data_IF_703019717931
#
_entry.id   IF_703019717931
#
_cell.length_a   1.000
_cell.length_b   1.000
_cell.length_c   1.000
_cell.angle_alpha   90.00
_cell.angle_beta   90.00
_cell.angle_gamma   90.00
#
_symmetry.space_group_name_H-M   'P 1'
#
loop_
_entity.id
_entity.type
_entity.pdbx_description
1 polymer ?
#
# COMPACT_ATOMS: atom_id res chain seq x y z
N UNK A 1 11.37 -9.34 0.13
CA UNK A 1 11.75 -9.81 0.86
C UNK A 1 12.91 -9.11 1.69
N UNK A 2 13.22 -9.18 2.80
CA UNK A 2 14.49 -8.42 3.60
C UNK A 2 15.56 -9.01 3.04
N UNK A 3 16.83 -7.77 3.00
CA UNK A 3 17.81 -8.67 2.03
C UNK A 3 18.63 -9.69 3.31
N UNK A 4 18.52 -9.47 4.18
CA UNK A 4 19.06 -10.56 5.30
C UNK A 4 18.88 -11.95 4.70
N UNK A 5 17.87 -12.36 4.20
CA UNK A 5 17.32 -13.88 3.72
C UNK A 5 18.04 -14.13 2.25
N UNK A 6 17.99 -12.80 1.47
CA UNK A 6 18.49 -12.55 -0.04
C UNK A 6 20.19 -13.08 0.23
N UNK A 7 21.13 -12.07 1.08
CA UNK A 7 22.21 -12.70 1.39
C UNK A 7 22.92 -13.85 2.13
N UNK A 8 21.74 -14.76 2.38
CA UNK A 8 22.19 -15.61 3.25
C UNK A 8 21.65 -16.72 1.67
N UNK A 9 21.05 -16.90 1.08
CA UNK A 9 20.40 -17.52 -0.65
C UNK A 9 21.55 -17.39 -1.66
N UNK A 10 22.21 -15.86 -1.16
CA UNK A 10 23.41 -15.64 -2.46
C UNK A 10 24.85 -16.42 -2.21
N UNK A 11 24.93 -17.09 -0.73
CA UNK A 11 26.40 -17.06 -0.33
C UNK A 11 26.02 -18.51 -0.24
N UNK A 12 24.52 -19.34 -0.40
CA UNK A 12 24.28 -20.20 -0.55
C UNK A 12 24.12 -21.10 -1.95
N UNK A 13 23.84 -19.92 -2.67
CA UNK A 13 23.63 -20.44 -4.09
C UNK A 13 24.45 -19.25 -5.09
N UNK A 14 26.13 -18.97 -4.97
CA UNK A 14 26.98 -18.35 -5.43
C UNK A 14 26.03 -18.12 -7.30
N UNK A 15 26.13 -19.13 -7.65
CA UNK A 15 26.02 -19.15 -8.90
C UNK A 15 24.22 -19.04 -9.30
N UNK A 16 23.08 -18.94 -8.78
CA UNK A 16 22.06 -18.02 -9.08
C UNK A 16 22.14 -16.85 -9.27
N UNK A 17 21.07 -16.74 -9.98
CA UNK A 17 20.53 -14.95 -10.44
C UNK A 17 19.26 -14.80 -9.63
N UNK A 18 19.26 -13.88 -9.01
CA UNK A 18 17.99 -13.11 -7.89
C UNK A 18 17.60 -12.22 -9.00
N UNK A 19 16.20 -11.92 -8.71
CA UNK A 19 15.36 -10.54 -9.13
C UNK A 19 14.55 -10.25 -7.97
N UNK A 20 14.40 -8.81 -8.11
CA UNK A 20 12.95 -8.55 -7.23
C UNK A 20 12.04 -7.89 -8.29
N UNK A 21 11.16 -8.81 -7.81
CA UNK A 21 9.85 -8.27 -8.94
C UNK A 21 8.99 -7.43 -8.02
N UNK A 22 8.41 -6.80 -9.19
CA UNK A 22 7.12 -6.02 -8.21
C UNK A 22 5.80 -5.39 -9.72
N UNK A 23 4.63 -5.67 -9.37
CA UNK A 23 3.80 -5.15 -9.92
C UNK A 23 2.38 -5.51 -8.82
N UNK A 24 1.01 -5.14 -9.26
CA UNK A 24 0.24 -5.15 -8.69
C UNK A 24 -0.86 -6.25 -9.82
N UNK A 25 -1.98 -6.95 -8.57
CA UNK A 25 -2.92 -7.79 -10.10
C UNK A 25 -3.10 -6.92 -10.73
N UNK A 26 -3.85 -5.47 -10.81
CA UNK A 26 -4.36 -4.38 -12.06
C UNK A 26 -3.59 -5.00 -13.11
N UNK A 27 -2.34 -5.03 -13.17
CA UNK A 27 -1.32 -5.13 -14.23
C UNK A 27 -1.15 -6.13 -14.34
N UNK A 28 -1.41 -7.37 -14.36
CA UNK A 28 -1.27 -8.90 -14.86
C UNK A 28 0.13 -9.43 -13.92
N UNK A 29 0.48 -9.13 -12.70
CA UNK A 29 1.23 -10.02 -11.84
C UNK A 29 2.52 -8.54 -12.03
N UNK A 30 3.36 -8.75 -13.04
CA UNK A 30 4.62 -8.13 -12.53
C UNK A 30 4.67 -6.92 -13.73
N UNK A 31 5.13 -5.62 -13.39
CA UNK A 31 5.37 -4.61 -13.99
C UNK A 31 6.84 -4.01 -14.36
N UNK A 32 7.83 -4.58 -13.15
CA UNK A 32 8.92 -3.97 -13.65
C UNK A 32 9.75 -5.08 -12.73
N UNK A 33 11.08 -4.79 -12.57
CA UNK A 33 12.07 -6.16 -12.15
C UNK A 33 13.23 -4.88 -11.94
N UNK A 34 13.89 -5.89 -10.85
CA UNK A 34 15.65 -5.77 -10.36
C UNK A 34 16.25 -6.96 -10.12
N UNK A 35 17.14 -6.87 -11.22
CA UNK A 35 18.16 -8.01 -11.12
C UNK A 35 19.64 -7.91 -10.01
N UNK A 36 19.44 -8.38 -8.92
CA UNK A 36 20.50 -8.07 -8.09
C UNK A 36 21.93 -8.63 -8.53
N UNK A 37 22.10 -7.03 -9.36
CA UNK A 37 23.81 -7.46 -9.69
C UNK A 37 24.52 -7.01 -8.70
N UNK A 38 24.70 -6.69 -7.98
CA UNK A 38 25.24 -5.64 -6.55
C UNK A 38 25.13 -6.42 -5.14
N UNK A 39 26.10 -6.32 -4.11
CA UNK A 39 25.72 -6.35 -2.74
C UNK A 39 25.09 -5.24 -2.38
N UNK A 40 24.41 -5.48 -1.17
CA UNK A 40 23.26 -4.64 -0.30
C UNK A 40 23.54 -4.98 0.86
N UNK A 41 23.36 -4.63 1.87
CA UNK A 41 23.45 -4.92 3.43
C UNK A 41 21.93 -4.94 3.83
N UNK A 42 22.02 -6.10 4.69
CA UNK A 42 20.89 -6.43 5.84
C UNK A 42 19.78 -6.05 5.37
N UNK A 43 19.66 -4.23 5.78
CA UNK A 43 18.89 -3.55 5.98
C UNK A 43 18.61 -2.53 5.20
N UNK A 44 18.98 -2.66 4.19
CA UNK A 44 19.14 -1.83 2.84
C UNK A 44 17.60 -2.35 1.61
N UNK A 45 17.07 -1.30 1.58
CA UNK A 45 16.40 -1.66 0.10
C UNK A 45 16.55 -1.80 -0.82
N UNK A 46 15.48 -3.11 -1.28
CA UNK A 46 16.00 -3.08 -3.05
C UNK A 46 15.17 -2.41 -3.67
N UNK A 47 15.78 -1.86 -4.67
CA UNK A 47 15.04 -2.10 -5.93
C UNK A 47 13.93 -2.35 -6.38
N UNK A 48 12.48 -1.90 -6.63
CA UNK A 48 11.68 -2.41 -7.73
C UNK A 48 12.76 -2.09 -9.04
N UNK A 49 13.23 -1.82 -9.40
CA UNK A 49 13.94 -1.67 -10.38
C UNK A 49 13.33 -1.43 -11.90
N UNK A 50 13.43 -1.46 -13.26
CA UNK A 50 13.12 -0.73 -14.40
C UNK A 50 11.88 -1.69 -14.75
N UNK A 51 11.28 -0.97 -15.89
CA UNK A 51 9.68 -1.75 -16.41
C UNK A 51 10.33 -2.68 -16.92
N UNK A 52 9.22 -3.61 -17.45
CA UNK A 52 9.15 -4.96 -18.19
C UNK A 52 9.26 -4.37 -19.58
N UNK A 53 9.12 -5.41 -20.49
CA UNK A 53 8.83 -5.17 -22.18
C UNK A 53 7.11 -4.81 -22.21
N UNK A 54 7.21 -3.95 -22.96
CA UNK A 54 5.63 -3.64 -23.32
C UNK A 54 5.16 -2.77 -21.99
N UNK A 55 5.82 -2.07 -20.86
CA UNK A 55 5.22 -1.50 -19.96
C UNK A 55 5.87 0.05 -19.53
N UNK A 56 5.18 0.92 -19.42
CA UNK A 56 6.09 1.72 -18.91
C UNK A 56 5.06 2.64 -17.57
N UNK A 57 6.44 2.84 -16.99
CA UNK A 57 6.31 3.17 -15.70
C UNK A 57 6.45 4.44 -15.65
N UNK A 58 5.32 5.50 -14.68
CA UNK A 58 5.65 7.11 -14.91
C UNK A 58 5.55 6.99 -13.19
N UNK A 59 6.57 7.82 -12.76
CA UNK A 59 6.16 8.15 -10.97
C UNK A 59 5.88 9.88 -11.66
N UNK A 60 4.35 10.10 -11.53
CA UNK A 60 3.46 11.50 -11.50
C UNK A 60 3.26 11.88 -10.15
N UNK A 61 3.82 13.52 -9.52
CA UNK A 61 3.46 14.37 -8.77
C UNK A 61 1.87 14.38 -8.19
N UNK A 62 1.28 15.30 -7.68
CA UNK A 62 0.01 15.80 -6.79
C UNK A 62 -0.68 16.53 -7.83
N UNK A 63 0.26 17.43 -8.49
CA UNK A 63 -0.08 18.20 -9.80
C UNK A 63 -0.36 17.42 -11.12
N UNK A 64 -0.05 16.06 -11.48
CA UNK A 64 0.27 14.94 -12.21
C UNK A 64 1.24 15.67 -13.49
N UNK A 65 2.29 16.12 -12.81
CA UNK A 65 3.57 15.58 -13.58
C UNK A 65 4.67 14.88 -13.42
N UNK A 66 5.08 14.74 -15.02
CA UNK A 66 6.19 13.81 -14.74
C UNK A 66 7.47 13.94 -13.61
N UNK A 67 7.79 12.95 -13.32
CA UNK A 67 9.24 12.70 -12.24
C UNK A 67 9.94 12.39 -12.64
N UNK A 68 11.16 13.21 -12.84
CA UNK A 68 11.96 12.49 -13.54
C UNK A 68 13.96 12.81 -12.47
N UNK A 69 13.32 13.73 -11.68
CA UNK A 69 14.82 13.70 -10.93
C UNK A 69 14.95 12.91 -9.63
N UNK A 70 16.24 12.55 -9.56
CA UNK A 70 16.00 11.38 -8.22
C UNK A 70 15.68 11.89 -7.18
N UNK A 71 15.56 11.06 -6.51
CA UNK A 71 14.60 11.30 -4.69
C UNK A 71 13.50 12.03 -4.98
N UNK A 72 12.93 12.48 -5.83
CA UNK A 72 11.55 13.04 -5.86
C UNK A 72 10.47 12.12 -5.36
N UNK A 73 9.72 12.13 -4.81
CA UNK A 73 8.59 10.84 -4.54
C UNK A 73 7.45 11.26 -5.60
N UNK A 74 6.98 10.15 -5.98
CA UNK A 74 5.65 10.28 -6.75
C UNK A 74 4.80 9.07 -6.92
N UNK A 75 3.83 9.42 -7.04
CA UNK A 75 2.75 8.20 -7.21
C UNK A 75 3.39 7.25 -8.33
N UNK A 76 3.78 6.05 -8.06
CA UNK A 76 3.94 5.05 -9.60
C UNK A 76 2.62 4.82 -9.95
N UNK A 77 2.46 5.07 -11.52
CA UNK A 77 1.65 4.67 -12.51
C UNK A 77 1.73 3.83 -13.93
N UNK A 78 1.27 3.05 -13.84
CA UNK A 78 1.75 2.22 -15.04
C UNK A 78 0.88 2.29 -16.45
N UNK A 79 1.36 2.00 -17.57
CA UNK A 79 0.51 1.68 -18.65
C UNK A 79 1.07 0.71 -19.38
N UNK A 80 0.94 0.19 -20.37
CA UNK A 80 1.11 -1.48 -21.21
C UNK A 80 -0.11 -2.12 -21.30
N UNK A 81 0.20 -3.19 -22.02
CA UNK A 81 -0.83 -3.80 -22.91
C UNK A 81 -1.02 -5.31 -21.61
N UNK A 82 -0.58 -4.75 -20.27
CA UNK A 82 -0.51 -5.95 -19.62
C UNK A 82 -2.07 -5.00 -18.33
N UNK A 83 -2.61 -3.69 -18.76
CA UNK A 83 -3.49 -3.61 -17.73
C UNK A 83 -4.75 -4.07 -18.24
N UNK A 84 -5.09 -4.36 -16.67
CA UNK A 84 -6.72 -4.75 -16.80
C UNK A 84 -7.87 -4.25 -16.98
N UNK A 85 -8.61 -4.45 -17.19
CA UNK A 85 -10.10 -3.35 -18.30
C UNK A 85 -10.97 -2.78 -17.08
N UNK A 86 -10.28 -3.37 -15.70
CA UNK A 86 -11.21 -2.77 -14.27
C UNK A 86 -11.22 -3.65 -13.23
N UNK A 87 -12.08 -3.42 -12.39
CA UNK A 87 -13.03 -4.12 -10.94
C UNK A 87 -14.59 -4.63 -12.00
N UNK A 88 -13.86 -5.73 -11.56
CA UNK A 88 -15.73 -6.56 -11.51
C UNK A 88 -16.70 -5.54 -10.95
N UNK A 89 -17.80 -5.80 -11.92
CA UNK A 89 -18.88 -5.06 -11.08
C UNK A 89 -19.10 -3.84 -10.46
N UNK A 90 -17.43 -2.90 -10.18
CA UNK A 90 -17.08 -1.73 -9.45
C UNK A 90 -16.79 -0.87 -10.59
N UNK A 91 -17.53 0.11 -11.02
CA UNK A 91 -17.17 1.44 -12.01
C UNK A 91 -17.23 2.40 -11.23
N UNK A 92 -17.26 2.64 -10.26
CA UNK A 92 -16.69 3.69 -9.14
C UNK A 92 -14.80 4.02 -8.99
N UNK A 93 -14.82 2.20 -8.35
CA UNK A 93 -13.35 2.40 -8.33
C UNK A 93 -12.45 2.07 -9.36
N UNK A 94 -12.89 1.72 -10.56
CA UNK A 94 -12.46 1.14 -11.85
C UNK A 94 -11.85 2.32 -12.10
N UNK A 95 -13.19 3.61 -12.33
CA UNK A 95 -12.53 5.39 -12.69
C UNK A 95 -11.77 5.88 -11.90
N UNK A 96 -11.70 5.65 -10.91
CA UNK A 96 -10.19 6.20 -9.79
C UNK A 96 -9.03 5.39 -10.18
N UNK A 97 -8.98 4.39 -10.29
CA UNK A 97 -7.92 3.83 -10.39
C UNK A 97 -7.55 3.76 -11.56
N UNK A 98 -8.14 3.55 -12.93
CA UNK A 98 -7.70 3.60 -14.64
C UNK A 98 -8.00 4.73 -14.84
N UNK A 99 -7.56 5.77 -15.01
CA UNK A 99 -7.72 6.88 -15.46
C UNK A 99 -6.43 6.98 -17.02
N UNK A 100 -7.46 8.25 -17.64
CA UNK A 100 -6.89 8.94 -18.49
C UNK A 100 -5.08 9.38 -18.54
N UNK A 101 -4.29 8.95 -18.96
CA UNK A 101 -2.78 8.90 -19.11
C UNK A 101 -2.73 11.08 -18.77
N UNK A 102 -2.64 11.38 -17.96
CA UNK A 102 -2.65 12.54 -18.18
C UNK A 102 -1.33 13.22 -18.56
N UNK A 103 -0.26 12.89 -19.22
CA UNK A 103 0.74 13.33 -20.00
C UNK A 103 0.71 13.24 -21.68
N UNK A 104 -0.69 12.61 -21.64
CA UNK A 104 -1.33 12.47 -23.13
C UNK A 104 -2.49 12.48 -23.19
N UNK A 105 -2.84 14.49 -24.08
CA UNK A 105 -4.22 15.33 -24.50
C UNK A 105 -4.28 14.41 -25.81
N UNK A 106 -3.87 13.69 -26.65
CA UNK A 106 -3.86 13.68 -27.80
C UNK A 106 -4.84 12.71 -28.29
N UNK A 107 -5.13 11.26 -27.60
CA UNK A 107 -5.76 10.20 -28.03
C UNK A 107 -6.12 9.40 -26.44
N UNK A 108 -7.17 8.43 -26.42
CA UNK A 108 -7.39 7.85 -25.13
C UNK A 108 -6.32 6.82 -24.69
N UNK A 109 -5.88 7.05 -23.35
CA UNK A 109 -4.74 6.23 -23.21
C UNK A 109 -5.05 6.44 -21.87
N UNK A 110 -5.17 5.08 -21.06
CA UNK A 110 -5.41 4.47 -19.56
C UNK A 110 -4.31 4.02 -19.08
N UNK A 111 -4.05 5.14 -17.84
CA UNK A 111 -3.16 4.03 -17.08
C UNK A 111 -3.65 3.76 -15.63
N UNK A 112 -2.94 2.96 -15.23
CA UNK A 112 -3.35 2.70 -14.05
C UNK A 112 -2.27 3.11 -12.22
N UNK A 113 -3.15 3.88 -11.75
CA UNK A 113 -2.84 4.33 -10.51
C UNK A 113 -2.66 3.47 -9.39
N UNK A 114 -1.71 2.98 -9.01
CA UNK A 114 -1.63 1.95 -8.12
C UNK A 114 -1.08 2.32 -6.81
N UNK A 115 -1.34 3.65 -6.20
CA UNK A 115 -1.28 4.56 -4.98
C UNK A 115 -0.50 3.98 -4.16
N UNK A 116 0.98 3.21 -4.99
CA UNK A 116 2.31 3.23 -4.31
C UNK A 116 3.00 4.29 -4.70
N UNK A 117 4.06 5.15 -3.61
CA UNK A 117 4.78 5.82 -3.78
C UNK A 117 5.98 5.01 -4.22
N UNK A 118 7.26 5.93 -4.60
CA UNK A 118 8.03 5.64 -5.53
C UNK A 118 8.74 6.95 -6.25
N UNK A 119 10.53 6.50 -5.63
CA UNK A 119 11.37 7.46 -6.88
C UNK A 119 12.58 6.81 -7.23
N UNK A 120 13.00 7.64 -8.06
CA UNK A 120 13.84 7.31 -8.66
C UNK A 120 15.38 7.21 -7.78
N UNK A 121 16.34 6.28 -7.57
CA UNK A 121 17.13 6.44 -6.88
C UNK A 121 18.65 7.02 -8.35
N UNK A 122 20.26 7.15 -7.42
CA UNK A 122 20.62 7.77 -8.26
C UNK A 122 21.59 6.54 -9.78
N UNK A 123 20.97 5.71 -9.77
CA UNK A 123 21.12 4.98 -10.97
C UNK A 123 19.85 4.51 -11.79
N UNK A 124 19.26 5.51 -11.84
CA UNK A 124 17.44 5.64 -12.54
C UNK A 124 16.80 4.35 -12.19
N UNK A 125 16.68 3.48 -11.23
CA UNK A 125 16.10 2.59 -10.53
C UNK A 125 14.86 3.10 -9.61
N UNK A 126 13.80 2.54 -10.01
CA UNK A 126 12.80 2.96 -8.80
C UNK A 126 12.75 1.85 -7.70
N UNK A 127 12.84 3.20 -6.63
CA UNK A 127 12.87 2.57 -5.33
C UNK A 127 11.19 3.01 -4.98
N UNK A 128 10.80 1.59 -4.10
CA UNK A 128 9.71 1.69 -3.52
C UNK A 128 9.47 2.34 -1.96
N UNK A 129 8.78 3.76 -1.95
CA UNK A 129 8.57 4.34 -0.80
C UNK A 129 7.27 4.15 0.26
N UNK A 130 6.59 2.96 -0.22
CA UNK A 130 5.46 3.01 0.56
C UNK A 130 3.82 3.43 -0.11
N UNK A 131 2.87 3.38 0.73
CA UNK A 131 1.52 3.87 -0.01
C UNK A 131 0.84 4.96 0.19
N UNK A 132 0.25 5.58 -0.85
CA UNK A 132 -0.37 6.45 -0.63
C UNK A 132 -1.46 6.84 0.50
N UNK A 133 -2.07 5.42 0.34
CA UNK A 133 -3.48 4.99 0.64
C UNK A 133 -3.34 3.78 2.33
N UNK A 134 -4.03 3.59 2.78
CA UNK A 134 -3.44 2.66 4.21
C UNK A 134 -3.66 1.51 3.69
N UNK A 135 -3.58 0.84 2.20
CA UNK A 135 -3.94 -0.74 2.17
C UNK A 135 -2.01 -1.49 2.54
N UNK A 136 -2.41 -2.50 2.88
CA UNK A 136 -1.32 -2.94 3.40
C UNK A 136 -1.66 -4.17 3.26
N UNK A 137 0.01 -5.26 3.21
CA UNK A 137 -0.30 -6.56 2.82
C UNK A 137 -0.12 -7.39 4.18
N UNK A 138 -0.67 -8.10 4.90
CA UNK A 138 -0.77 -8.88 5.91
C UNK A 138 -1.44 -10.13 5.54
N UNK A 139 -0.40 -11.04 6.00
CA UNK A 139 -0.65 -12.92 5.45
C UNK A 139 -0.78 -13.32 4.02
N UNK A 140 -0.07 -12.39 3.13
CA UNK A 140 -0.17 -12.29 1.91
C UNK A 140 -1.74 -12.38 1.30
N UNK A 141 -2.54 -11.52 2.08
CA UNK A 141 -3.50 -10.66 1.26
C UNK A 141 -3.35 -9.60 1.18
N UNK A 142 -4.01 -8.74 0.50
CA UNK A 142 -4.36 -7.34 0.20
C UNK A 142 -5.29 -6.60 0.93
N UNK A 143 -5.45 -5.81 1.65
CA UNK A 143 -6.62 -5.45 2.87
C UNK A 143 -6.10 -4.10 2.72
N UNK A 144 -7.69 -3.65 2.61
CA UNK A 144 -7.69 -2.52 3.04
C UNK A 144 -8.18 -2.13 4.52
N UNK A 145 -7.32 -1.26 4.89
CA UNK A 145 -8.05 -0.77 6.53
C UNK A 145 -9.23 -0.16 6.24
N UNK A 146 -9.38 0.68 5.53
CA UNK A 146 -10.51 1.56 5.21
C UNK A 146 -11.83 0.80 5.28
N UNK A 147 -11.52 -0.35 4.80
CA UNK A 147 -12.59 -1.50 4.80
C UNK A 147 -12.98 -1.80 6.32
N UNK A 148 -12.02 -2.25 6.79
CA UNK A 148 -12.60 -2.63 8.20
C UNK A 148 -12.96 -1.29 8.58
N UNK A 149 -12.56 -0.01 9.06
CA UNK A 149 -12.76 1.08 9.73
C UNK A 149 -14.25 0.98 9.07
N UNK A 150 -15.20 1.27 7.88
CA UNK A 150 -16.27 0.73 7.51
C UNK A 150 -17.29 -0.09 8.23
N UNK A 151 -16.58 -1.29 8.40
CA UNK A 151 -17.28 -2.19 9.35
C UNK A 151 -17.59 -1.87 10.79
N UNK A 152 -16.00 -1.27 11.28
CA UNK A 152 -16.46 -0.93 12.83
C UNK A 152 -17.69 0.43 12.63
N UNK A 153 -17.26 1.25 11.50
CA UNK A 153 -18.31 2.47 11.36
C UNK A 153 -19.81 2.36 11.52
N UNK A 154 -20.09 1.10 10.79
CA UNK A 154 -21.35 0.70 10.28
C UNK A 154 -22.10 0.15 11.99
N UNK A 155 -21.23 0.09 12.78
CA UNK A 155 -22.18 -0.05 14.77
C UNK A 155 -22.53 1.31 14.91
N UNK A 156 -23.83 1.46 15.69
CA UNK A 156 -24.43 2.13 16.03
C UNK A 156 -23.54 3.33 17.04
N UNK A 157 -23.08 2.17 18.17
CA UNK A 157 -21.96 2.29 19.21
C UNK A 157 -20.81 3.46 18.73
N UNK A 158 -19.99 3.44 18.23
CA UNK A 158 -19.18 3.86 17.54
C UNK A 158 -19.07 4.87 16.72
N UNK A 159 -18.57 6.15 17.19
CA UNK A 159 -18.44 7.68 16.27
C UNK A 159 -17.70 7.95 15.68
N UNK A 160 -16.06 7.04 15.55
CA UNK A 160 -14.76 7.06 14.84
C UNK A 160 -14.24 5.78 15.20
N UNK A 161 -13.60 5.43 13.90
CA UNK A 161 -12.75 4.16 14.11
C UNK A 161 -11.42 4.49 13.28
N UNK A 162 -10.55 4.02 13.41
CA UNK A 162 -9.40 3.89 12.58
C UNK A 162 -8.30 2.77 12.59
N UNK A 163 -8.22 2.11 11.79
CA UNK A 163 -7.18 0.86 12.04
C UNK A 163 -5.95 1.28 11.48
N UNK A 164 -4.63 0.50 12.10
CA UNK A 164 -3.37 0.92 12.01
C UNK A 164 -2.48 -0.84 11.86
N UNK A 165 -1.81 -0.64 11.29
CA UNK A 165 -0.92 -1.62 10.60
C UNK A 165 0.38 -1.42 11.71
N UNK A 166 0.90 -2.26 12.47
CA UNK A 166 1.76 -2.52 13.46
C UNK A 166 3.07 -3.36 12.33
N UNK A 167 3.94 -2.55 11.84
CA UNK A 167 4.94 -3.56 11.23
C UNK A 167 5.87 -4.30 11.82
N UNK A 168 5.63 -3.83 12.83
CA UNK A 168 7.12 -4.64 13.99
C UNK A 168 6.53 -5.88 14.08
N UNK A 169 4.85 -5.73 14.61
CA UNK A 169 4.66 -7.36 15.37
C UNK A 169 3.27 -7.67 14.28
N UNK A 170 3.44 -7.56 12.73
CA UNK A 170 2.81 -7.76 12.03
C UNK A 170 1.36 -8.34 11.70
N UNK A 171 0.79 -6.74 12.72
CA UNK A 171 -0.63 -7.26 12.93
C UNK A 171 -1.70 -5.72 12.68
N UNK A 172 -2.95 -6.18 12.69
CA UNK A 172 -3.61 -4.72 12.79
C UNK A 172 -4.37 -4.88 13.92
N UNK A 173 -4.67 -3.19 14.25
CA UNK A 173 -4.67 -2.62 15.79
C UNK A 173 -5.85 -1.98 15.38
N UNK A 174 -7.38 -1.67 15.75
CA UNK A 174 -8.27 -1.03 16.11
C UNK A 174 -7.66 0.15 17.06
N UNK A 175 -8.30 1.67 16.53
CA UNK A 175 -8.56 2.69 17.32
C UNK A 175 -10.24 2.93 17.14
N UNK A 176 -10.92 3.03 18.44
CA UNK A 176 -12.14 3.40 18.43
C UNK A 176 -12.88 4.06 19.54
N UNK A 177 -13.94 5.40 19.34
CA UNK A 177 -14.60 6.34 19.94
C UNK A 177 -15.45 5.73 20.04
N UNK A 178 -16.12 5.85 21.23
CA UNK A 178 -17.92 5.25 21.36
C UNK A 178 -17.64 6.15 22.82
N UNK A 179 -19.57 6.90 22.71
CA UNK A 179 -19.87 7.51 24.03
C UNK A 179 -20.67 5.94 24.72
N UNK A 180 -20.92 5.12 23.95
CA UNK A 180 -22.10 3.80 24.40
C UNK A 180 -21.22 2.71 24.89
N UNK A 181 -20.11 2.83 25.55
CA UNK A 181 -18.92 1.97 26.21
C UNK A 181 -19.16 0.97 25.64
N UNK A 182 -19.23 0.49 24.39
CA UNK A 182 -18.56 -1.22 23.39
C UNK A 182 -17.22 -1.46 23.60
N UNK A 183 -17.07 -2.23 24.34
CA UNK A 183 -15.77 -2.96 24.10
C UNK A 183 -15.25 -3.58 23.09
N UNK A 184 -13.79 -3.50 23.02
CA UNK A 184 -13.25 -3.75 21.69
C UNK A 184 -13.31 -5.83 21.34
N UNK A 185 -14.30 -6.75 22.56
CA UNK A 185 -14.67 -7.52 22.41
C UNK A 185 -16.18 -8.41 21.70
N UNK A 186 -16.89 -7.34 22.43
CA UNK A 186 -17.84 -6.71 21.38
C UNK A 186 -17.66 -6.39 19.66
N UNK A 187 -17.21 -5.59 19.19
CA UNK A 187 -16.71 -5.29 17.66
C UNK A 187 -15.75 -6.24 17.64
N UNK A 188 -15.07 -7.22 17.83
CA UNK A 188 -14.25 -7.79 17.34
C UNK A 188 -15.36 -9.52 17.05
N UNK A 189 -16.43 -9.61 17.34
CA UNK A 189 -17.52 -10.67 17.75
C UNK A 189 -18.25 -10.28 16.33
N UNK A 190 -18.63 -8.76 16.21
CA UNK A 190 -19.32 -8.40 15.08
C UNK A 190 -18.87 -8.52 13.60
N UNK A 191 -17.47 -8.77 13.88
CA UNK A 191 -15.88 -7.92 12.77
C UNK A 191 -16.26 -9.44 12.45
N UNK A 192 -16.42 -10.54 12.85
CA UNK A 192 -16.23 -11.80 12.42
C UNK A 192 -17.22 -12.47 11.91
N UNK A 193 -18.09 -11.90 11.88
CA UNK A 193 -19.51 -12.20 11.25
C UNK A 193 -19.96 -11.59 9.80
N UNK A 194 -19.07 -10.68 9.80
CA UNK A 194 -19.26 -9.87 8.34
C UNK A 194 -17.63 -9.75 7.46
N UNK A 195 -16.45 -9.76 8.42
CA UNK A 195 -15.04 -9.55 7.86
C UNK A 195 -14.50 -11.27 7.62
N UNK A 196 -13.74 -11.62 6.93
CA UNK A 196 -12.63 -12.68 6.33
C UNK A 196 -11.48 -12.50 7.81
N UNK A 197 -11.38 -13.64 8.05
CA UNK A 197 -10.57 -14.03 9.51
C UNK A 197 -9.25 -12.85 9.46
N UNK A 198 -8.82 -12.88 8.60
CA UNK A 198 -7.17 -12.27 7.90
C UNK A 198 -7.38 -10.38 8.55
N UNK A 199 -8.70 -9.79 8.19
CA UNK A 199 -9.09 -8.86 8.07
C UNK A 199 -9.20 -8.40 9.76
N UNK A 200 -9.58 -9.19 10.64
CA UNK A 200 -9.55 -9.40 12.00
C UNK A 200 -8.52 -8.62 12.81
N UNK A 201 -9.24 -6.94 13.28
CA UNK A 201 -8.18 -6.40 14.17
C UNK A 201 -7.76 -7.59 15.63
N UNK A 202 -6.18 -7.19 15.72
CA UNK A 202 -5.84 -8.34 16.70
C UNK A 202 -6.06 -7.64 18.66
N UNK A 203 -6.29 -6.15 18.26
CA UNK A 203 -6.00 -5.54 19.26
C UNK A 203 -6.96 -4.39 18.83
N UNK A 204 -7.54 -3.46 19.96
CA UNK A 204 -8.56 -2.74 20.33
C UNK A 204 -8.39 -1.71 21.14
N UNK A 205 -8.26 -0.29 21.06
CA UNK A 205 -8.31 0.64 21.86
C UNK A 205 -9.32 1.91 21.65
N UNK A 206 -9.76 1.78 22.89
CA UNK A 206 -10.56 2.75 23.16
C UNK A 206 -10.07 4.02 23.33
N UNK A 207 -10.22 5.00 22.71
CA UNK A 207 -9.53 6.45 23.37
C UNK A 207 -10.74 7.38 23.45
N UNK A 208 -11.55 8.38 24.44
CA UNK A 208 -12.24 9.73 24.40
C UNK A 208 -12.53 10.36 23.59
N UNK A 209 -11.40 11.03 22.70
CA UNK A 209 -11.18 11.63 21.63
C UNK A 209 -10.17 11.28 20.35
N UNK A 210 -10.87 10.86 19.44
CA UNK A 210 -9.84 10.73 18.18
C UNK A 210 -8.84 12.02 17.63
N UNK A 211 -7.66 11.99 17.69
CA UNK A 211 -7.21 12.76 17.32
C UNK A 211 -7.14 13.48 16.11
N UNK A 212 -6.89 14.82 15.59
CA UNK A 212 -7.41 15.14 14.47
C UNK A 212 -6.03 15.44 14.06
N UNK A 213 -5.98 16.09 12.40
CA UNK A 213 -4.75 17.05 11.82
C UNK A 213 -5.51 18.27 11.67
N UNK A 214 -4.41 19.15 11.30
CA UNK A 214 -5.12 20.31 10.64
C UNK A 214 -6.34 20.63 9.64
N UNK A 215 -6.46 19.82 9.44
CA UNK A 215 -7.81 19.22 7.96
C UNK A 215 -8.66 18.73 8.55
N UNK A 216 -8.98 18.35 9.77
CA UNK A 216 -9.99 18.04 10.38
C UNK A 216 -10.15 16.35 9.94
N UNK A 217 -9.03 15.65 9.55
CA UNK A 217 -8.75 14.24 9.30
C UNK A 217 -8.21 13.96 10.55
N UNK A 218 -8.40 12.29 10.79
CA UNK A 218 -8.00 11.33 11.78
C UNK A 218 -5.95 11.85 11.79
N UNK A 219 -5.42 12.18 12.88
CA UNK A 219 -4.25 11.74 12.74
C UNK A 219 -3.18 10.66 12.91
N UNK A 220 -3.42 9.19 12.01
CA UNK A 220 -2.76 8.34 12.23
C UNK A 220 -1.81 7.95 12.86
N UNK A 221 -0.40 9.15 12.25
CA UNK A 221 0.57 9.43 12.91
C UNK A 221 0.89 9.65 14.03
N UNK A 222 0.61 10.26 15.00
CA UNK A 222 -0.23 10.44 15.80
C UNK A 222 -0.55 9.43 16.76
N UNK A 223 -1.75 9.06 16.51
CA UNK A 223 -2.42 7.59 16.66
C UNK A 223 -1.21 6.14 16.84
N UNK A 224 -0.55 6.03 15.91
CA UNK A 224 0.59 4.84 15.80
C UNK A 224 2.06 5.31 16.63
N UNK A 225 2.17 6.59 16.99
CA UNK A 225 3.07 6.83 17.90
C UNK A 225 2.84 6.55 19.55
N UNK A 226 1.67 6.91 19.41
CA UNK A 226 1.16 7.09 20.71
C UNK A 226 0.80 5.49 21.78
N UNK A 227 0.68 4.24 20.33
CA UNK A 227 0.25 2.83 20.32
C UNK A 227 0.93 2.18 20.36
N UNK A 228 1.99 2.06 19.22
CA UNK A 228 2.72 1.14 18.35
C UNK A 228 3.99 1.86 18.69
N UNK A 229 4.53 2.10 19.51
CA UNK A 229 6.01 3.03 19.58
C UNK A 229 6.50 1.93 21.28
#
# INVERSE_FOLDING_TARGET
MPNRHLNIWRRVLPEAEFANLYGPTEITDVCSFFRVNREFADDDPLPIGKACRNTEIMLLDDENCLITEPDKKGELCVRGTSLSVGYYANEEKTSVAFVQNPLNPYYEEKIYRTGDLAHYNEFGEIMFDGRKDFQIKHMGYRIELGEIETAILSMEEIDNACCLYDEEHKRIVSVFQSKQGIDGLAIRKRLMSILPKYMIPSEYFAVEKMPLNDNGKINRKQLKNDLLS
#
